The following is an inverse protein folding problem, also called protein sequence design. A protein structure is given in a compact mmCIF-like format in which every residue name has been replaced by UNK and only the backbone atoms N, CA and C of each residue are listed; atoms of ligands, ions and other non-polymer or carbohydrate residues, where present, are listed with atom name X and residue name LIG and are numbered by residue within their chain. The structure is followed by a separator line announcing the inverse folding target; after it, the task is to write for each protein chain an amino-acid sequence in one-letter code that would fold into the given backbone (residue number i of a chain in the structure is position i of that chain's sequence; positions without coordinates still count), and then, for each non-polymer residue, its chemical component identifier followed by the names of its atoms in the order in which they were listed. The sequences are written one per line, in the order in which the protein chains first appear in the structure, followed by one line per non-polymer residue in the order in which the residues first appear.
data_IF_972922017676
#
_entry.id   IF_972922017676
#
_cell.length_a   1.000
_cell.length_b   1.000
_cell.length_c   1.000
_cell.angle_alpha   90.00
_cell.angle_beta   90.00
_cell.angle_gamma   90.00
#
_symmetry.space_group_name_H-M   'P 1'
#
loop_
_entity.id
_entity.type
_entity.pdbx_description
1 polymer ?
#
# COMPACT_ATOMS: atom_id res chain seq x y z
N UNK A 1 -46.55 -8.64 11.80
CA UNK A 1 -46.32 -8.18 10.64
C UNK A 1 -45.83 -6.84 10.43
N UNK A 2 -46.42 -5.59 10.82
CA UNK A 2 -45.36 -3.90 10.94
C UNK A 2 -44.30 -4.43 12.33
N UNK A 3 -44.52 -5.12 13.66
CA UNK A 3 -43.45 -5.00 14.40
C UNK A 3 -42.21 -5.81 13.84
N UNK A 4 -42.29 -6.80 12.75
CA UNK A 4 -40.80 -7.52 12.50
C UNK A 4 -40.69 -6.78 11.25
N UNK A 5 -41.45 -6.23 10.38
CA UNK A 5 -40.96 -5.28 9.71
C UNK A 5 -40.07 -3.73 9.91
N UNK A 6 -40.40 -3.06 11.31
CA UNK A 6 -39.92 -2.16 12.28
C UNK A 6 -38.44 -2.58 12.90
N UNK A 7 -38.31 -4.01 13.31
CA UNK A 7 -37.31 -4.43 13.90
C UNK A 7 -36.34 -4.98 12.82
N UNK A 8 -36.48 -5.21 11.45
CA UNK A 8 -36.38 -5.67 10.38
C UNK A 8 -35.66 -4.42 9.80
N UNK A 9 -36.01 -3.11 9.64
CA UNK A 9 -35.39 -1.83 9.15
C UNK A 9 -34.82 -1.16 10.48
N UNK A 10 -34.97 -1.16 11.57
CA UNK A 10 -34.25 -1.32 12.58
C UNK A 10 -32.57 -2.02 12.66
N UNK A 11 -32.62 -3.33 12.55
CA UNK A 11 -31.51 -3.86 12.33
C UNK A 11 -30.62 -3.34 11.43
N UNK A 12 -31.40 -3.21 10.08
CA UNK A 12 -30.88 -2.78 8.73
C UNK A 12 -29.90 -0.99 8.87
N UNK A 13 -30.32 -0.50 10.26
CA UNK A 13 -30.12 0.54 10.46
C UNK A 13 -28.69 0.74 11.58
N UNK A 14 -28.42 -0.28 12.17
CA UNK A 14 -27.81 -0.61 13.00
C UNK A 14 -26.55 -1.54 12.39
N UNK A 15 -26.65 -2.42 11.22
CA UNK A 15 -25.79 -2.57 10.38
C UNK A 15 -24.86 -1.67 9.53
N UNK A 16 -24.22 -0.76 10.99
CA UNK A 16 -23.53 0.15 10.38
C UNK A 16 -22.95 0.48 8.89
N UNK A 17 -23.14 2.01 8.24
CA UNK A 17 -23.15 1.96 7.01
C UNK A 17 -21.63 2.21 7.06
N UNK A 18 -20.52 1.39 7.08
CA UNK A 18 -19.45 1.32 6.61
C UNK A 18 -18.78 0.98 5.22
N UNK A 19 -18.16 2.12 4.84
CA UNK A 19 -17.51 1.89 3.34
C UNK A 19 -16.18 0.91 3.43
N UNK A 20 -16.04 0.14 3.03
CA UNK A 20 -14.46 -0.99 3.57
C UNK A 20 -13.77 -0.15 2.71
N UNK A 21 -12.50 -0.52 3.22
CA UNK A 21 -10.75 -0.34 2.13
C UNK A 21 -11.52 -0.46 0.53
N UNK A 22 -11.37 0.18 -0.71
CA UNK A 22 -11.79 -0.15 -1.95
C UNK A 22 -10.46 0.41 -2.61
N UNK A 23 -9.86 -0.37 -3.04
CA UNK A 23 -8.25 0.42 -3.75
C UNK A 23 -9.14 0.16 -5.00
N UNK A 24 -9.29 1.13 -5.79
CA UNK A 24 -9.92 1.18 -7.04
C UNK A 24 -8.75 1.01 -8.70
N UNK A 25 -7.55 1.01 -8.01
CA UNK A 25 -6.51 0.43 -9.63
C UNK A 25 -5.64 -0.58 -9.16
N UNK A 26 -6.02 -1.49 -7.92
CA UNK A 26 -5.05 -2.54 -7.71
C UNK A 26 -4.58 -3.31 -8.43
N UNK A 27 -5.14 -3.65 -9.76
CA UNK A 27 -4.69 -4.61 -10.98
C UNK A 27 -4.39 -4.05 -11.79
N UNK A 28 -4.07 -2.79 -11.77
CA UNK A 28 -3.33 -2.07 -13.12
C UNK A 28 -1.56 -2.38 -13.09
N UNK A 29 -1.22 -2.74 -11.40
CA UNK A 29 -0.22 -3.21 -11.45
C UNK A 29 0.22 -4.58 -11.12
N UNK A 30 -0.63 -5.05 -11.75
CA UNK A 30 -0.91 -6.75 -12.02
C UNK A 30 0.93 -6.83 -12.79
N UNK A 31 1.99 -7.50 -12.27
CA UNK A 31 2.73 -8.32 -12.93
C UNK A 31 2.67 -9.58 -13.38
N UNK A 32 3.07 -10.72 -14.76
CA UNK A 32 3.10 -11.51 -14.97
C UNK A 32 4.26 -12.56 -13.95
N UNK A 33 4.58 -13.77 -13.77
CA UNK A 33 5.77 -14.34 -13.24
C UNK A 33 6.61 -14.54 -14.37
N UNK A 34 8.02 -13.67 -14.17
CA UNK A 34 9.16 -14.08 -14.50
C UNK A 34 9.08 -15.91 -15.07
N UNK A 35 10.06 -15.81 -16.05
CA UNK A 35 10.40 -17.31 -16.23
C UNK A 35 11.57 -17.55 -15.34
N UNK A 36 11.77 -18.70 -15.02
CA UNK A 36 12.65 -18.78 -13.68
C UNK A 36 13.89 -18.96 -14.48
N UNK A 37 14.99 -18.46 -13.91
CA UNK A 37 16.45 -18.20 -14.77
C UNK A 37 17.00 -19.72 -14.61
N UNK A 38 17.83 -19.84 -15.77
CA UNK A 38 18.90 -21.03 -15.69
C UNK A 38 19.45 -21.01 -14.07
N UNK A 39 20.09 -20.26 -13.53
CA UNK A 39 20.63 -20.07 -12.26
C UNK A 39 20.56 -19.09 -11.45
N UNK A 40 20.45 -19.51 -10.36
CA UNK A 40 19.92 -18.81 -8.84
C UNK A 40 20.79 -18.43 -7.96
N UNK A 41 20.65 -17.23 -7.72
CA UNK A 41 21.59 -16.55 -7.09
C UNK A 41 21.13 -16.05 -5.22
N UNK A 42 22.28 -16.31 -4.10
CA UNK A 42 22.26 -15.55 -3.39
C UNK A 42 22.15 -14.36 -3.36
N UNK A 43 20.86 -13.40 -2.56
CA UNK A 43 20.92 -12.13 -2.46
C UNK A 43 20.71 -10.99 -0.98
N UNK A 44 21.54 -10.59 -0.92
CA UNK A 44 21.15 -9.60 0.29
C UNK A 44 20.27 -8.92 0.16
N UNK A 45 19.53 -8.57 0.96
CA UNK A 45 18.37 -7.53 1.05
C UNK A 45 18.73 -6.63 2.38
N UNK A 46 18.87 -5.20 1.98
CA UNK A 46 18.98 -4.09 2.87
C UNK A 46 17.79 -3.39 2.84
N UNK A 47 17.19 -3.29 4.15
CA UNK A 47 15.78 -1.73 4.38
C UNK A 47 16.16 -0.24 4.98
N UNK A 48 15.61 0.58 4.61
CA UNK A 48 15.70 1.83 4.79
C UNK A 48 14.92 2.21 5.86
N UNK A 49 14.16 1.71 5.76
CA UNK A 49 12.70 1.65 6.89
C UNK A 49 12.42 0.63 7.93
N UNK A 50 13.65 0.06 8.32
CA UNK A 50 13.20 -1.07 9.35
C UNK A 50 12.50 -0.18 10.59
N UNK A 51 12.77 0.82 11.14
CA UNK A 51 12.54 1.36 12.45
C UNK A 51 10.94 2.37 12.24
N UNK A 52 10.42 2.53 10.72
CA UNK A 52 8.73 2.75 10.66
C UNK A 52 8.41 1.56 10.81
N UNK A 53 7.08 1.13 12.07
CA UNK A 53 6.39 0.17 12.10
C UNK A 53 5.01 0.21 10.90
N UNK A 54 4.97 1.03 10.49
CA UNK A 54 3.75 1.35 9.86
C UNK A 54 4.15 0.68 8.28
N UNK A 55 5.32 1.76 7.79
CA UNK A 55 5.77 1.48 6.35
C UNK A 55 6.56 -0.14 5.97
N UNK A 56 6.99 -0.82 6.84
CA UNK A 56 7.81 -1.80 7.08
C UNK A 56 6.89 -3.19 6.31
N UNK A 57 5.48 -2.75 6.24
CA UNK A 57 4.72 -3.06 5.85
C UNK A 57 4.97 -3.74 4.65
N UNK A 58 5.39 -3.09 3.61
CA UNK A 58 6.02 -2.64 2.12
C UNK A 58 7.19 -3.75 1.98
N UNK A 59 7.99 -3.38 2.72
CA UNK A 59 9.64 -3.63 2.69
C UNK A 59 9.78 -5.70 2.78
N UNK A 60 8.99 -5.86 4.08
CA UNK A 60 8.26 -6.87 4.17
C UNK A 60 7.32 -7.59 3.54
N UNK A 61 6.72 -7.27 2.18
CA UNK A 61 6.06 -8.35 1.50
C UNK A 61 7.05 -7.95 0.04
N UNK A 62 7.69 -7.19 0.05
CA UNK A 62 8.30 -7.29 -1.09
C UNK A 62 9.60 -8.71 -0.77
N UNK A 63 10.65 -8.30 0.43
CA UNK A 63 11.24 -9.52 1.07
C UNK A 63 10.06 -10.92 0.56
N UNK A 64 9.17 -10.78 1.27
CA UNK A 64 8.23 -11.85 1.13
C UNK A 64 8.28 -12.49 -0.79
N UNK A 65 7.67 -11.81 -1.06
CA UNK A 65 7.35 -12.24 -2.45
C UNK A 65 8.53 -12.70 -3.04
N UNK A 66 10.27 -11.76 -2.74
CA UNK A 66 11.19 -12.65 -3.56
C UNK A 66 11.41 -13.63 -3.00
N UNK A 67 11.40 -14.05 -1.74
CA UNK A 67 11.67 -15.35 -1.29
C UNK A 67 10.71 -16.24 -1.64
N UNK A 68 9.78 -16.37 -2.19
CA UNK A 68 8.22 -16.78 -2.76
C UNK A 68 8.03 -16.63 -4.21
N UNK A 69 9.44 -16.37 -5.17
CA UNK A 69 9.66 -16.60 -6.28
C UNK A 69 10.30 -17.66 -6.94
N UNK A 70 10.73 -18.46 -6.11
CA UNK A 70 11.72 -19.49 -6.31
C UNK A 70 12.89 -18.93 -7.79
N UNK A 71 13.02 -17.86 -7.93
CA UNK A 71 14.24 -17.14 -8.48
C UNK A 71 15.68 -17.10 -8.10
N UNK A 72 15.41 -16.85 -6.65
CA UNK A 72 17.07 -16.88 -5.85
C UNK A 72 17.17 -18.19 -5.17
N UNK A 73 18.50 -18.99 -4.73
CA UNK A 73 18.28 -19.72 -3.81
C UNK A 73 18.58 -19.40 -2.66
N UNK A 74 18.97 -18.18 -2.25
CA UNK A 74 18.85 -17.68 -1.02
C UNK A 74 18.44 -16.19 -0.84
N UNK A 75 17.21 -15.67 0.09
CA UNK A 75 17.29 -14.28 0.51
C UNK A 75 17.45 -13.51 1.63
N UNK A 76 18.72 -13.43 2.16
CA UNK A 76 19.07 -13.14 3.24
C UNK A 76 18.22 -11.33 3.67
N UNK A 77 17.50 -11.47 4.39
CA UNK A 77 16.95 -10.42 5.46
C UNK A 77 16.77 -10.42 6.60
N UNK A 78 16.98 -9.36 7.36
CA UNK A 78 18.15 -7.97 7.55
C UNK A 78 19.12 -8.50 6.64
N UNK A 79 19.60 -7.83 6.07
CA UNK A 79 21.19 -8.56 5.43
C UNK A 79 22.10 -7.19 6.12
N UNK A 80 23.23 -7.52 6.40
CA UNK A 80 24.30 -7.12 7.57
C UNK A 80 26.02 -7.40 6.57
N UNK A 81 26.40 -6.81 6.10
CA UNK A 81 27.91 -7.19 5.55
C UNK A 81 28.47 -7.37 7.03
N UNK A 82 28.86 -7.19 7.99
CA UNK A 82 29.44 -7.89 9.09
C UNK A 82 29.51 -9.40 8.96
N UNK A 83 27.64 -9.52 9.03
CA UNK A 83 27.57 -11.07 9.85
C UNK A 83 27.84 -11.72 8.17
N UNK A 84 27.45 -11.34 6.92
CA UNK A 84 27.04 -12.08 5.41
C UNK A 84 27.88 -11.73 4.74
N UNK A 85 28.82 -10.99 4.65
CA UNK A 85 29.83 -10.02 3.49
C UNK A 85 30.05 -10.89 2.14
N UNK A 86 30.45 -12.17 2.23
CA UNK A 86 31.03 -13.67 1.59
C UNK A 86 29.83 -14.29 1.37
N UNK A 87 29.04 -14.58 1.52
CA UNK A 87 27.56 -15.34 1.37
C UNK A 87 26.46 -14.47 0.18
N UNK A 88 26.52 -13.40 -0.10
CA UNK A 88 25.79 -12.96 -1.36
C UNK A 88 26.48 -12.37 -2.86
N UNK A 89 25.59 -12.96 -3.93
CA UNK A 89 26.33 -12.55 -4.80
C UNK A 89 25.79 -11.07 -5.27
N UNK A 90 24.52 -10.36 -5.03
CA UNK A 90 24.14 -9.28 -5.11
C UNK A 90 23.78 -8.53 -3.48
N UNK A 91 23.74 -7.73 -3.52
CA UNK A 91 23.03 -6.76 -2.64
C UNK A 91 21.78 -5.17 -2.92
N UNK A 92 21.12 -5.96 -2.60
CA UNK A 92 19.31 -5.34 -3.05
C UNK A 92 19.15 -4.12 -1.95
N UNK A 93 19.39 -2.72 -2.10
CA UNK A 93 19.00 -2.01 -0.45
C UNK A 93 17.59 -1.50 -1.63
N UNK A 94 16.65 -1.01 -0.74
CA UNK A 94 15.51 -0.51 -0.83
C UNK A 94 14.94 0.69 -0.27
N UNK A 95 14.30 1.38 0.02
CA UNK A 95 13.82 2.38 0.16
C UNK A 95 12.94 2.60 -0.98
N UNK A 96 11.73 3.04 0.21
CA UNK A 96 10.71 3.20 -0.02
C UNK A 96 10.05 4.48 0.41
N UNK A 97 8.86 5.81 -0.29
CA UNK A 97 8.81 6.63 -0.02
C UNK A 97 7.85 7.13 -0.07
N UNK A 98 6.44 6.32 0.69
CA UNK A 98 5.15 6.54 0.56
C UNK A 98 4.45 8.29 0.74
N UNK A 99 4.55 8.84 -0.09
CA UNK A 99 3.44 9.77 0.17
C UNK A 99 1.99 9.73 0.06
N UNK A 100 1.14 10.27 1.06
CA UNK A 100 -0.32 10.08 1.17
C UNK A 100 -1.03 11.26 1.51
N UNK A 101 -2.22 11.30 0.35
CA UNK A 101 -3.04 13.02 0.01
C UNK A 101 -4.73 12.14 0.20
N UNK A 102 -5.09 13.04 0.35
CA UNK A 102 -6.44 13.20 0.58
C UNK A 102 -7.14 13.76 -0.40
N UNK A 103 -8.70 13.80 -1.09
CA UNK A 103 -9.34 14.29 -2.01
C UNK A 103 -10.43 15.49 -1.94
N UNK A 104 -9.83 16.49 -2.62
CA UNK A 104 -11.34 17.82 -2.21
C UNK A 104 -12.27 17.44 -2.70
N UNK A 105 -12.86 16.12 -3.62
CA UNK A 105 -14.30 15.77 -3.44
C UNK A 105 -14.54 15.50 -2.18
N UNK A 106 -14.31 14.91 -1.01
CA UNK A 106 -14.41 14.63 0.04
C UNK A 106 -14.94 15.80 0.93
N UNK A 107 -14.89 16.39 0.49
CA UNK A 107 -16.12 17.96 0.66
C UNK A 107 -17.12 17.88 0.36
N UNK A 108 -17.54 17.39 -1.14
CA UNK A 108 -18.75 17.18 -0.87
C UNK A 108 -19.67 15.68 -0.65
N UNK A 109 -18.72 14.87 0.19
CA UNK A 109 -19.38 13.61 0.87
C UNK A 109 -19.77 14.17 1.95
N UNK A 110 -19.15 15.39 2.76
CA UNK A 110 -19.79 15.62 4.04
C UNK A 110 -20.63 17.10 3.77
N UNK A 111 -20.39 18.11 3.19
CA UNK A 111 -21.34 19.43 2.35
C UNK A 111 -22.16 18.86 1.52
N UNK A 112 -23.96 19.02 1.22
CA UNK A 112 -24.22 20.42 2.16
C UNK A 112 -24.71 19.26 3.26
N UNK A 113 -24.24 17.99 4.07
CA UNK A 113 -24.94 17.41 4.85
C UNK A 113 -26.56 16.79 5.31
N UNK A 114 -26.86 16.90 4.31
CA UNK A 114 -28.42 16.61 4.18
C UNK A 114 -27.90 15.17 3.52
N UNK A 115 -27.25 14.58 3.40
CA UNK A 115 -26.39 13.33 2.62
C UNK A 115 -26.56 12.06 3.37
N UNK A 116 -27.13 11.75 4.32
CA UNK A 116 -26.94 11.63 5.62
C UNK A 116 -26.16 10.12 5.32
N UNK A 117 -26.45 9.33 3.71
CA UNK A 117 -25.77 8.00 4.06
C UNK A 117 -24.38 8.29 3.06
N UNK A 118 -24.02 9.94 2.10
CA UNK A 118 -23.18 10.02 1.64
C UNK A 118 -21.85 9.03 2.10
N UNK A 119 -21.31 9.62 3.01
CA UNK A 119 -19.89 8.84 3.34
C UNK A 119 -20.17 7.55 3.59
N UNK A 120 -20.83 6.85 3.93
CA UNK A 120 -21.14 5.17 3.33
C UNK A 120 -21.62 4.66 1.99
N UNK A 121 -22.23 5.66 0.98
CA UNK A 121 -22.34 5.33 -0.15
C UNK A 121 -20.60 5.28 -0.87
N UNK A 122 -20.23 6.23 -0.91
CA UNK A 122 -19.04 7.27 -1.56
C UNK A 122 -17.69 6.94 -0.97
N UNK A 123 -17.72 6.67 0.10
CA UNK A 123 -16.53 6.54 0.76
C UNK A 123 -15.81 8.20 0.63
N UNK A 124 -14.75 8.26 1.89
CA UNK A 124 -13.81 9.33 1.40
C UNK A 124 -12.60 8.69 0.42
N UNK A 125 -12.33 9.46 -0.17
CA UNK A 125 -10.96 9.49 -1.48
C UNK A 125 -9.79 9.93 -1.33
N UNK A 126 -8.81 8.84 -1.20
CA UNK A 126 -7.77 9.26 -0.88
C UNK A 126 -6.18 8.32 -2.03
N UNK A 127 -5.57 8.83 -1.77
CA UNK A 127 -4.93 8.74 -2.92
C UNK A 127 -3.17 8.62 -2.25
N UNK A 128 -2.66 7.39 -2.96
CA UNK A 128 -1.26 6.79 -2.22
C UNK A 128 -0.50 7.10 -3.25
N UNK A 129 0.64 8.33 -2.87
CA UNK A 129 1.96 7.56 -4.27
C UNK A 129 3.51 7.16 -3.85
N UNK A 130 3.59 6.14 -4.37
CA UNK A 130 4.55 4.95 -3.43
C UNK A 130 6.34 5.40 -4.49
N UNK A 131 6.85 5.97 -4.07
CA UNK A 131 8.31 5.79 -4.58
C UNK A 131 9.26 4.62 -4.41
N UNK A 132 9.77 3.92 -4.86
CA UNK A 132 10.34 2.95 -4.23
C UNK A 132 11.68 3.11 -5.48
N UNK A 133 13.10 3.30 -4.35
CA UNK A 133 14.37 3.20 -4.76
C UNK A 133 14.96 2.16 -4.76
N UNK A 134 15.65 1.13 -5.68
CA UNK A 134 16.17 0.06 -5.64
C UNK A 134 17.55 0.20 -5.97
N UNK A 135 18.50 0.07 -5.33
CA UNK A 135 19.88 0.09 -5.41
C UNK A 135 20.56 -1.48 -5.45
N UNK A 136 20.98 -1.85 -6.30
CA UNK A 136 21.64 -3.57 -6.66
C UNK A 136 23.09 -3.69 -6.61
N UNK A 137 23.47 -3.85 -6.03
CA UNK A 137 25.08 -4.17 -5.77
C UNK A 137 25.90 -5.19 -6.35
N UNK A 138 26.56 -4.77 -6.86
CA UNK A 138 27.45 -6.73 -7.39
C UNK A 138 28.68 -6.52 -6.68
N UNK A 139 29.03 -7.42 -5.51
CA UNK A 139 30.81 -6.73 -5.03
C UNK A 139 31.87 -7.40 -6.48
N UNK A 140 31.45 -8.78 -6.38
CA UNK A 140 32.51 -9.26 -7.43
C UNK A 140 32.52 -8.48 -8.99
N UNK A 141 31.24 -7.79 -9.43
CA UNK A 141 31.51 -7.23 -10.71
C UNK A 141 32.21 -5.95 -10.34
N UNK A 142 31.74 -5.01 -9.28
CA UNK A 142 32.71 -3.64 -8.79
C UNK A 142 30.98 -2.94 -9.63
N UNK A 143 30.05 -3.51 -9.66
CA UNK A 143 28.82 -2.70 -10.53
C UNK A 143 27.75 -2.19 -9.76
N UNK A 144 26.93 -1.51 -9.98
CA UNK A 144 25.84 -1.04 -9.34
C UNK A 144 24.65 -0.65 -10.41
N UNK A 145 23.66 -1.33 -9.64
CA UNK A 145 22.34 -0.50 -11.11
C UNK A 145 21.37 0.12 -9.99
N UNK A 146 20.87 1.54 -10.37
CA UNK A 146 20.12 1.83 -9.69
C UNK A 146 18.72 1.90 -10.39
N UNK A 147 17.35 1.60 -9.73
CA UNK A 147 15.84 1.88 -10.36
C UNK A 147 15.06 2.81 -9.69
N UNK A 148 14.22 3.39 -10.29
CA UNK A 148 13.13 4.05 -9.44
C UNK A 148 11.89 3.55 -9.99
N UNK A 149 10.70 2.91 -8.91
CA UNK A 149 9.50 2.34 -9.18
C UNK A 149 8.59 3.38 -8.77
N UNK A 150 7.45 3.63 -9.27
CA UNK A 150 6.97 4.55 -9.02
C UNK A 150 5.30 4.06 -9.35
N UNK A 151 4.51 4.17 -7.42
CA UNK A 151 3.13 3.31 -7.84
C UNK A 151 2.14 4.40 -7.30
N UNK A 152 0.70 4.79 -7.76
CA UNK A 152 -0.08 5.03 -7.47
C UNK A 152 -1.22 4.11 -7.15
N UNK A 153 -1.51 4.74 -6.12
CA UNK A 153 -2.68 4.47 -5.62
C UNK A 153 -3.87 4.74 -5.46
N UNK A 154 -5.50 4.75 -5.65
CA UNK A 154 -6.54 5.28 -5.57
C UNK A 154 -7.28 4.45 -4.72
N UNK A 155 -7.89 5.33 -3.40
CA UNK A 155 -8.34 4.13 -2.88
C UNK A 155 -9.58 5.20 -1.87
N UNK A 156 -10.58 4.46 -1.68
CA UNK A 156 -11.71 5.22 -0.51
C UNK A 156 -12.29 4.24 0.19
N UNK A 157 -12.30 4.90 1.40
CA UNK A 157 -12.90 4.63 3.15
C UNK A 157 -13.78 5.01 3.41
N UNK A 158 -14.83 4.56 4.57
CA UNK A 158 -15.29 5.27 5.38
C UNK A 158 -15.70 4.44 6.82
N UNK A 159 -15.65 5.20 7.89
CA UNK A 159 -15.78 4.43 9.25
C UNK A 159 -16.95 5.45 9.47
N UNK A 160 -17.77 4.70 10.60
CA UNK A 160 -19.08 5.52 10.91
C UNK A 160 -18.12 5.93 12.39
N UNK A 161 -17.35 5.60 13.24
CA UNK A 161 -16.70 6.10 14.35
C UNK A 161 -15.89 6.94 14.14
N UNK A 162 -15.26 7.63 12.84
CA UNK A 162 -14.36 8.16 12.59
C UNK A 162 -15.01 9.13 11.88
N UNK A 163 -16.59 9.25 11.35
CA UNK A 163 -17.49 10.70 11.20
C UNK A 163 -17.49 11.29 12.44
N UNK A 164 -16.83 12.40 12.95
CA UNK A 164 -16.79 12.89 13.98
C UNK A 164 -18.43 13.76 13.97
N UNK A 165 -18.87 13.86 12.48
CA UNK A 165 -20.31 14.43 12.65
C UNK A 165 -21.46 13.70 13.13
N UNK A 166 -21.21 12.32 13.64
CA UNK A 166 -22.24 11.63 14.30
C UNK A 166 -23.04 12.08 14.96
N UNK A 167 -23.59 13.10 15.53
CA UNK A 167 -24.56 14.37 16.15
C UNK A 167 -24.99 15.62 14.91
N UNK A 168 -23.62 16.02 14.44
CA UNK A 168 -24.11 16.63 12.96
C UNK A 168 -25.52 17.02 11.83
N UNK A 169 -25.79 15.39 11.77
CA UNK A 169 -26.78 14.96 10.64
C UNK A 169 -28.23 15.64 11.04
N UNK A 170 -28.29 15.81 11.97
CA UNK A 170 -29.70 17.02 12.14
C UNK A 170 -29.36 18.27 12.62
N UNK A 171 -28.14 18.31 12.00
CA UNK A 171 -27.68 20.30 12.46
C UNK A 171 -27.08 20.36 10.68
N UNK A 172 -28.37 20.50 10.25
CA UNK A 172 -27.94 21.57 8.28
C UNK A 172 -27.63 22.95 9.07
N UNK A 173 -25.85 23.32 8.55
CA UNK A 173 -25.13 24.78 8.95
C UNK A 173 -24.23 24.69 8.79
N UNK A 174 -23.38 24.99 10.34
CA UNK A 174 -21.80 25.45 9.64
C UNK A 174 -20.90 23.83 10.27
N UNK A 175 -21.50 22.85 10.69
CA UNK A 175 -20.48 22.02 11.04
C UNK A 175 -20.72 21.06 10.00
N UNK A 176 -21.49 20.81 9.29
CA UNK A 176 -21.35 19.61 7.70
C UNK A 176 -20.54 20.63 6.97
N UNK A 177 -20.30 21.90 6.67
CA UNK A 177 -19.23 22.76 6.33
C UNK A 177 -17.84 22.99 6.34
N UNK A 178 -17.56 22.77 7.70
CA UNK A 178 -15.99 22.63 8.34
C UNK A 178 -15.77 20.97 8.36
N UNK A 179 -16.80 19.90 8.61
CA UNK A 179 -16.51 19.04 8.22
C UNK A 179 -16.29 18.68 6.94
N UNK A 180 -16.63 19.39 5.70
CA UNK A 180 -16.01 19.07 4.28
C UNK A 180 -14.91 19.50 4.33
N UNK A 181 -14.11 20.32 5.01
CA UNK A 181 -12.84 20.87 4.71
C UNK A 181 -11.88 20.74 5.41
N UNK A 182 -12.44 19.82 6.43
CA UNK A 182 -11.56 18.65 8.23
C UNK A 182 -11.12 18.07 6.37
N UNK A 183 -12.68 16.81 6.02
CA UNK A 183 -12.04 15.65 5.55
C UNK A 183 -11.44 15.85 4.24
N UNK A 184 -11.11 16.63 3.47
CA UNK A 184 -10.08 16.76 2.56
C UNK A 184 -9.08 16.48 2.78
N UNK A 185 -8.30 16.63 4.15
CA UNK A 185 -6.93 15.91 4.10
C UNK A 185 -7.45 14.48 4.01
N UNK A 186 -5.82 13.95 4.32
CA UNK A 186 -5.56 12.78 4.36
C UNK A 186 -5.56 12.22 5.71
N UNK A 187 -6.46 11.19 6.22
CA UNK A 187 -6.74 10.26 7.40
C UNK A 187 -5.58 9.43 7.75
N UNK A 188 -4.62 9.88 8.67
CA UNK A 188 -3.51 8.74 9.18
C UNK A 188 -4.25 7.28 9.65
N UNK A 189 -5.14 6.89 9.90
CA UNK A 189 -5.51 6.15 10.55
C UNK A 189 -6.23 4.95 9.55
N UNK A 190 -6.20 5.41 7.98
CA UNK A 190 -6.44 4.70 6.62
C UNK A 190 -5.44 3.91 6.41
N UNK A 191 -4.32 4.47 6.68
CA UNK A 191 -2.98 4.14 6.69
C UNK A 191 -2.52 2.96 6.68
N UNK A 192 -2.68 1.90 7.70
CA UNK A 192 -2.54 0.67 8.29
C UNK A 192 -3.55 -0.74 7.42
N UNK A 193 -4.80 -0.57 7.45
CA UNK A 193 -5.49 -1.11 6.88
C UNK A 193 -5.19 -0.98 5.04
N UNK A 194 -4.90 0.39 4.20
CA UNK A 194 -4.30 0.54 3.15
C UNK A 194 -2.61 -0.55 2.62
N UNK A 195 -2.29 -0.14 3.81
CA UNK A 195 -0.94 -1.09 3.42
C UNK A 195 -1.15 -2.52 3.70
N UNK A 196 -1.59 -3.36 4.46
CA UNK A 196 -2.23 -4.68 4.58
C UNK A 196 -2.86 -5.00 3.42
N UNK A 197 -3.67 -4.06 2.94
CA UNK A 197 -4.36 -4.66 1.17
C UNK A 197 -3.66 -4.62 0.16
N UNK A 198 -2.44 -3.66 -0.06
CA UNK A 198 -1.65 -3.40 -1.23
C UNK A 198 -0.58 -4.26 -1.16
N UNK A 199 -0.40 -4.25 0.11
CA UNK A 199 1.32 -5.34 -0.12
C UNK A 199 1.39 -6.44 -0.53
N UNK A 200 0.61 -7.25 -0.92
CA UNK A 200 0.42 -8.93 -1.61
C UNK A 200 0.89 -8.57 -2.94
N UNK A 201 0.46 -7.44 -3.39
CA UNK A 201 0.13 -6.87 -4.82
C UNK A 201 1.51 -5.95 -5.16
N UNK A 202 1.85 -5.10 -4.21
CA UNK A 202 2.97 -4.50 -4.27
C UNK A 202 4.38 -4.74 -3.95
N UNK A 203 3.95 -6.13 -3.49
CA UNK A 203 5.57 -6.85 -3.20
C UNK A 203 5.63 -7.62 -4.11
N UNK A 204 4.91 -8.19 -4.88
CA UNK A 204 5.14 -9.12 -6.14
C UNK A 204 5.71 -8.14 -7.50
N UNK A 205 4.99 -7.13 -7.54
CA UNK A 205 5.25 -6.43 -8.44
C UNK A 205 6.89 -5.98 -8.27
N UNK A 206 7.12 -5.04 -7.11
CA UNK A 206 8.66 -4.95 -6.66
C UNK A 206 9.56 -5.92 -7.03
N UNK A 207 9.46 -7.24 -6.46
CA UNK A 207 10.11 -8.23 -6.65
C UNK A 207 10.42 -8.97 -7.74
N UNK A 208 9.40 -8.85 -8.77
CA UNK A 208 9.09 -8.72 -10.17
C UNK A 208 10.38 -7.54 -10.80
N UNK A 209 10.57 -6.73 -10.82
CA UNK A 209 11.19 -5.62 -11.09
C UNK A 209 12.62 -5.70 -10.95
N UNK A 210 12.35 -6.58 -9.43
CA UNK A 210 14.22 -6.50 -8.81
C UNK A 210 14.56 -7.62 -9.38
N UNK A 211 14.00 -8.80 -10.00
CA UNK A 211 14.37 -10.30 -10.72
C UNK A 211 14.61 -9.44 -11.88
N UNK A 212 14.03 -8.87 -12.55
CA UNK A 212 14.39 -8.57 -14.04
C UNK A 212 15.76 -7.51 -14.17
N UNK A 213 15.79 -6.70 -14.22
CA UNK A 213 16.71 -5.55 -13.01
C UNK A 213 18.02 -6.47 -12.85
N UNK A 214 18.03 -7.39 -12.11
CA UNK A 214 18.99 -8.49 -11.15
C UNK A 214 19.49 -9.58 -12.41
N UNK A 215 18.43 -10.07 -13.01
CA UNK A 215 19.03 -11.00 -14.56
C UNK A 215 19.12 -10.53 -15.75
N UNK A 216 18.79 -9.18 -16.02
CA UNK A 216 19.14 -8.39 -17.11
C UNK A 216 20.45 -8.25 -17.19
N UNK A 217 21.48 -8.42 -15.99
CA UNK A 217 22.68 -7.67 -15.47
C UNK A 217 23.71 -9.13 -15.73
N UNK A 218 23.29 -10.16 -15.05
CA UNK A 218 23.84 -10.80 -14.72
C UNK A 218 24.28 -11.85 -16.37
N UNK A 219 23.13 -11.76 -16.90
CA UNK A 219 23.13 -12.39 -18.56
C UNK A 219 23.80 -11.64 -18.87
N UNK A 220 24.41 -10.38 -19.30
CA UNK A 220 24.98 -9.21 -19.77
C UNK A 220 26.66 -9.41 -19.91
N UNK A 221 27.07 -10.06 -18.75
CA UNK A 221 28.29 -10.95 -18.05
C UNK A 221 28.90 -12.36 -17.91
N UNK A 222 28.41 -12.92 -18.78
CA UNK A 222 28.20 -14.47 -19.13
C UNK A 222 28.06 -14.71 -20.45
#
# INVERSE_FOLDING_TARGET
MKKLFALFVMLILFTGCSHNLRITNLNENFTHPVSPPQETVTIGVVGAQMNDPVNSGYLFSVVSALRGSGNFDRVIYPYSHSSHGSEVEAIVQISILPEYDGNASNFFVNFPGFLIFAPAIWGYGYQADIATMVDISYPDLKKSEHSEIHLTYTFRQAEIDRTWTEIGWLEVGIIPLIGGFVFTQYDPDVTEPFISEVSPNYGRYVSTKITESLYSTLEKNY
#
